data_IF_767478023549
#
_entry.id   IF_767478023549
#
_cell.length_a   1.000
_cell.length_b   1.000
_cell.length_c   1.000
_cell.angle_alpha   90.00
_cell.angle_beta   90.00
_cell.angle_gamma   90.00
#
_symmetry.space_group_name_H-M   'P 1'
#
loop_
_entity.id
_entity.type
_entity.pdbx_description
1 polymer ?
#
# COMPACT_ATOMS: atom_id res chain seq x y z
N UNK A 1 2.98 0.58 8.28
CA UNK A 1 3.27 1.77 9.49
C UNK A 1 3.76 3.06 8.76
N UNK A 2 5.02 2.88 8.07
CA UNK A 2 6.21 3.86 7.86
C UNK A 2 5.08 4.70 6.62
N UNK A 3 4.19 4.13 5.48
CA UNK A 3 3.53 4.98 4.91
C UNK A 3 2.73 4.77 5.04
N UNK A 4 1.69 5.18 6.24
CA UNK A 4 0.45 5.50 7.16
C UNK A 4 1.20 6.92 7.70
N UNK A 5 2.48 6.99 8.42
CA UNK A 5 3.21 7.76 8.94
C UNK A 5 3.45 9.31 7.97
N UNK A 6 4.06 8.57 6.66
CA UNK A 6 4.35 9.53 6.07
C UNK A 6 3.23 10.77 5.13
N UNK A 7 1.95 9.28 5.41
CA UNK A 7 0.96 9.82 4.20
C UNK A 7 0.54 11.16 5.36
N UNK A 8 0.57 10.57 6.50
CA UNK A 8 -0.12 11.84 7.27
C UNK A 8 0.47 12.91 7.45
N UNK A 9 2.20 13.16 7.32
CA UNK A 9 2.39 14.23 7.53
C UNK A 9 2.94 14.98 5.83
N UNK A 10 2.94 14.46 5.09
CA UNK A 10 3.25 14.75 4.08
C UNK A 10 2.20 14.81 2.93
N UNK A 11 1.12 14.01 3.11
CA UNK A 11 -0.02 14.19 2.30
C UNK A 11 -1.40 15.02 3.37
N UNK A 12 -0.94 14.92 4.15
CA UNK A 12 -1.76 15.98 5.08
C UNK A 12 -3.15 14.71 5.30
N UNK A 13 -3.33 13.46 5.44
CA UNK A 13 -4.29 12.65 5.60
C UNK A 13 -4.78 12.35 6.87
N UNK A 14 -6.09 12.74 6.92
CA UNK A 14 -6.73 12.17 8.15
C UNK A 14 -7.13 10.55 8.24
N UNK A 15 -6.22 9.97 9.23
CA UNK A 15 -6.28 8.69 10.00
C UNK A 15 -6.86 8.34 11.29
N UNK A 16 -7.66 7.89 11.28
CA UNK A 16 -8.31 7.34 12.63
C UNK A 16 -8.05 6.41 12.99
N UNK A 17 -8.56 6.23 14.24
CA UNK A 17 -7.70 5.83 15.63
C UNK A 17 -7.75 3.75 15.43
N UNK A 18 -9.32 3.63 14.65
CA UNK A 18 -9.08 2.18 13.67
C UNK A 18 -8.01 1.33 13.41
N UNK A 19 -7.70 2.67 12.30
CA UNK A 19 -6.63 2.01 11.29
C UNK A 19 -5.04 1.96 12.43
N UNK A 20 -5.06 3.49 13.09
CA UNK A 20 -3.69 3.34 13.99
C UNK A 20 -3.64 1.85 14.74
N UNK A 21 -4.77 1.39 15.34
CA UNK A 21 -5.14 0.07 16.27
C UNK A 21 -4.51 -1.45 15.33
N UNK A 22 -4.71 -1.12 14.23
CA UNK A 22 -4.69 -2.68 13.52
C UNK A 22 -3.38 -2.51 13.15
N UNK A 23 -2.77 -1.16 12.79
CA UNK A 23 -1.47 -1.03 12.20
C UNK A 23 -0.59 -1.90 12.77
N UNK A 24 -0.70 -1.53 14.74
CA UNK A 24 0.21 -1.58 15.87
C UNK A 24 -0.60 -3.16 16.13
N UNK A 25 -1.53 -3.74 16.16
CA UNK A 25 -1.57 -5.39 16.02
C UNK A 25 -0.54 -5.67 14.91
N UNK A 26 -1.04 -5.75 13.67
CA UNK A 26 -0.50 -5.95 12.47
C UNK A 26 0.96 -5.94 13.06
N UNK A 27 1.66 -4.65 13.02
CA UNK A 27 3.03 -5.03 13.56
C UNK A 27 3.63 -5.99 14.64
N UNK A 28 2.90 -5.65 15.90
CA UNK A 28 2.90 -7.28 17.31
C UNK A 28 2.71 -8.41 16.39
N UNK A 29 2.05 -8.74 15.35
CA UNK A 29 2.22 -10.21 14.61
C UNK A 29 3.28 -10.19 13.75
N UNK A 30 3.93 -9.20 12.98
CA UNK A 30 5.16 -9.54 12.69
C UNK A 30 6.19 -9.22 13.18
N UNK A 31 6.27 -8.99 14.72
CA UNK A 31 7.36 -9.28 15.65
C UNK A 31 7.16 -11.05 16.26
N UNK A 32 5.87 -11.47 16.14
CA UNK A 32 5.97 -13.07 16.30
C UNK A 32 6.10 -13.72 15.49
N UNK A 33 6.36 -13.04 14.00
CA UNK A 33 6.99 -14.23 12.86
C UNK A 33 8.34 -13.80 12.95
N UNK A 34 8.98 -13.04 14.00
CA UNK A 34 10.56 -12.89 13.51
C UNK A 34 11.31 -13.18 14.81
N UNK A 35 10.05 -13.12 15.71
CA UNK A 35 10.43 -13.61 17.13
C UNK A 35 11.71 -12.86 17.72
N UNK A 36 12.01 -11.85 17.52
CA UNK A 36 13.08 -11.45 17.81
C UNK A 36 13.65 -11.35 19.36
N UNK A 37 14.85 -12.20 19.77
CA UNK A 37 15.74 -12.34 20.85
C UNK A 37 16.90 -11.75 21.15
N UNK A 38 17.65 -12.07 21.90
CA UNK A 38 18.66 -11.09 22.42
C UNK A 38 19.76 -11.56 21.44
N UNK A 39 20.27 -10.24 20.01
CA UNK A 39 21.13 -10.32 19.09
C UNK A 39 20.62 -10.28 17.53
N UNK A 40 19.38 -9.93 17.59
CA UNK A 40 18.64 -9.76 16.25
C UNK A 40 19.04 -8.78 15.54
N UNK A 41 19.22 -8.02 16.22
CA UNK A 41 19.44 -6.48 15.20
C UNK A 41 20.82 -6.98 14.97
N UNK A 42 20.81 -7.41 13.61
CA UNK A 42 21.57 -7.24 12.86
C UNK A 42 21.80 -6.18 11.67
N UNK A 43 23.11 -6.32 11.09
CA UNK A 43 22.92 -5.19 9.97
C UNK A 43 21.94 -5.80 8.91
N UNK A 44 21.55 -6.75 8.48
CA UNK A 44 20.10 -7.55 7.63
C UNK A 44 19.12 -6.66 7.89
N UNK A 45 18.52 -6.59 9.36
CA UNK A 45 17.24 -5.99 10.63
C UNK A 45 17.42 -4.50 9.96
N UNK A 46 18.70 -3.71 9.89
CA UNK A 46 18.59 -2.23 9.83
C UNK A 46 18.81 -1.95 8.19
N UNK A 47 19.02 -2.79 7.29
CA UNK A 47 18.82 -2.40 6.02
C UNK A 47 17.33 -2.73 5.63
N UNK A 48 16.65 -4.10 6.18
CA UNK A 48 15.04 -4.42 5.68
C UNK A 48 14.20 -2.90 6.42
N UNK A 49 14.84 -2.60 7.90
CA UNK A 49 14.28 -1.26 8.42
C UNK A 49 14.31 0.11 7.18
N UNK A 50 15.54 0.33 6.88
CA UNK A 50 15.85 1.25 5.89
C UNK A 50 14.88 0.99 4.54
N UNK A 51 14.70 -0.19 4.21
CA UNK A 51 14.30 -0.70 2.76
C UNK A 51 12.74 -0.15 3.18
N UNK A 52 12.21 -0.71 4.44
CA UNK A 52 10.46 -0.17 4.99
C UNK A 52 10.32 1.14 4.67
N UNK A 53 11.54 1.83 5.05
CA UNK A 53 11.53 3.63 4.67
C UNK A 53 11.20 3.52 3.36
N UNK A 54 12.12 3.39 2.97
CA UNK A 54 12.24 3.94 1.37
C UNK A 54 11.10 3.74 0.46
N UNK A 55 10.69 2.66 0.60
CA UNK A 55 9.72 2.08 -0.17
C UNK A 55 8.41 2.55 0.41
N UNK A 56 8.03 3.30 1.25
CA UNK A 56 6.96 4.02 2.04
C UNK A 56 6.95 5.39 1.09
N UNK A 57 8.69 5.92 1.29
CA UNK A 57 8.68 7.13 0.45
C UNK A 57 8.30 6.95 -0.91
N UNK A 58 8.94 6.26 -1.64
CA UNK A 58 8.74 5.84 -3.07
C UNK A 58 6.84 5.95 -2.95
N UNK A 59 5.97 5.09 -2.38
CA UNK A 59 4.78 4.92 -2.49
C UNK A 59 3.82 6.18 -2.40
N UNK A 60 4.63 7.29 -1.68
CA UNK A 60 4.49 8.86 -1.55
C UNK A 60 4.34 9.54 -2.77
N UNK A 61 5.84 9.55 -3.11
CA UNK A 61 6.10 10.34 -4.19
C UNK A 61 5.20 9.59 -5.85
N UNK A 62 4.70 8.31 -5.47
CA UNK A 62 4.09 7.76 -6.64
C UNK A 62 3.11 8.61 -6.60
N UNK A 63 2.09 8.71 -5.76
CA UNK A 63 0.82 9.21 -5.21
C UNK A 63 0.49 10.51 -5.88
N UNK A 64 1.89 11.66 -5.21
CA UNK A 64 2.28 12.80 -5.50
C UNK A 64 2.57 12.96 -6.64
N UNK A 65 3.01 12.39 -7.91
CA UNK A 65 3.74 12.62 -9.19
C UNK A 65 2.11 12.25 -9.88
N UNK A 66 1.24 10.95 -9.55
CA UNK A 66 0.29 10.71 -10.42
C UNK A 66 -1.02 11.22 -10.15
N UNK A 67 -1.03 12.91 -9.42
CA UNK A 67 -1.51 13.97 -9.77
C UNK A 67 -1.19 14.65 -11.00
N UNK A 68 0.07 14.68 -11.81
CA UNK A 68 0.24 15.01 -12.77
C UNK A 68 0.52 14.35 -14.17
N UNK A 69 1.26 12.94 -13.28
CA UNK A 69 1.48 12.58 -14.56
C UNK A 69 1.01 11.00 -14.84
N UNK A 70 0.83 10.49 -15.68
CA UNK A 70 0.29 8.73 -15.83
C UNK A 70 1.24 7.84 -15.47
N UNK A 71 0.32 6.90 -14.68
CA UNK A 71 0.84 5.72 -14.06
C UNK A 71 1.51 5.32 -14.95
N UNK A 72 1.28 5.09 -16.37
CA UNK A 72 2.37 3.96 -17.45
C UNK A 72 3.51 5.60 -17.47
N UNK A 73 3.84 6.35 -17.67
CA UNK A 73 4.52 7.23 -17.35
C UNK A 73 5.49 7.33 -15.97
N UNK A 74 4.86 7.02 -15.35
CA UNK A 74 5.96 7.03 -13.66
C UNK A 74 6.38 5.50 -13.77
N UNK A 75 5.34 4.02 -14.06
CA UNK A 75 6.31 2.90 -13.84
C UNK A 75 7.52 2.68 -15.13
N UNK A 76 7.73 3.13 -16.11
CA UNK A 76 8.55 3.22 -16.92
C UNK A 76 9.72 4.33 -16.65
N UNK A 77 9.45 5.13 -15.99
CA UNK A 77 10.95 5.90 -15.69
C UNK A 77 11.52 4.87 -14.56
N UNK A 78 10.33 4.85 -13.77
CA UNK A 78 10.95 4.12 -12.65
C UNK A 78 11.92 2.57 -13.17
N UNK A 79 11.32 2.07 -13.51
CA UNK A 79 11.77 0.75 -14.75
C UNK A 79 13.06 1.22 -14.95
N UNK A 80 12.77 2.20 -15.92
CA UNK A 80 14.35 2.75 -16.89
C UNK A 80 15.71 3.19 -15.47
N UNK A 81 15.32 4.01 -14.78
CA UNK A 81 16.19 4.40 -13.69
C UNK A 81 16.58 3.40 -13.04
N UNK A 82 15.54 2.21 -12.40
CA UNK A 82 16.19 1.12 -11.84
C UNK A 82 17.27 -0.10 -12.58
N UNK A 83 16.80 -0.17 -13.98
CA UNK A 83 17.54 -0.79 -14.70
C UNK A 83 18.63 0.19 -14.96
N UNK A 84 19.06 1.13 -15.11
CA UNK A 84 20.49 1.82 -15.23
C UNK A 84 20.86 1.79 -14.03
N UNK A 85 20.42 1.96 -12.38
CA UNK A 85 21.70 2.07 -11.83
C UNK A 85 21.70 -0.05 -11.12
N UNK A 86 21.00 -0.87 -11.42
CA UNK A 86 21.57 -1.90 -11.41
C UNK A 86 22.41 -2.39 -12.73
N UNK A 87 22.24 -1.77 -14.12
CA UNK A 87 23.47 -1.72 -15.07
C UNK A 87 24.72 -1.93 -14.95
N UNK A 88 25.11 -0.44 -13.88
CA UNK A 88 26.20 -0.17 -13.26
C UNK A 88 26.89 -0.94 -12.24
N UNK A 89 25.67 -2.24 -11.29
CA UNK A 89 26.68 -3.26 -10.72
C UNK A 89 27.01 -4.49 -11.72
N UNK A 90 26.72 -4.35 -13.05
CA UNK A 90 27.54 -5.51 -13.88
C UNK A 90 29.12 -5.29 -13.91
N UNK A 91 29.61 -4.67 -13.68
CA UNK A 91 31.50 -4.13 -13.61
C UNK A 91 31.46 -4.83 -12.15
N UNK A 92 30.74 -5.09 -11.14
CA UNK A 92 31.48 -5.61 -10.24
C UNK A 92 31.60 -7.65 -10.52
N UNK A 93 31.05 -7.64 -11.48
CA UNK A 93 31.44 -9.10 -11.87
C UNK A 93 29.99 -9.46 -12.73
N UNK A 94 30.35 -10.08 -14.50
CA UNK A 94 29.39 -10.12 -14.62
C UNK A 94 29.60 -12.03 -15.10
N UNK A 95 28.63 -12.67 -14.85
CA UNK A 95 28.23 -14.27 -15.21
C UNK A 95 26.99 -14.34 -16.00
N UNK A 96 27.22 -14.37 -17.25
CA UNK A 96 26.27 -14.49 -18.08
C UNK A 96 25.62 -16.26 -17.60
N UNK A 97 24.24 -16.13 -17.37
CA UNK A 97 23.44 -16.92 -17.40
C UNK A 97 23.04 -18.48 -18.36
N UNK A 98 23.03 -19.89 -17.70
CA UNK A 98 22.47 -20.51 -18.85
C UNK A 98 21.45 -20.35 -19.24
N UNK A 99 21.18 -20.67 -20.34
CA UNK A 99 19.80 -20.72 -20.98
C UNK A 99 18.36 -21.13 -20.05
N UNK A 100 18.35 -21.70 -19.61
CA UNK A 100 17.55 -22.10 -18.67
C UNK A 100 17.32 -21.16 -17.37
N UNK A 101 18.13 -20.36 -16.77
CA UNK A 101 18.60 -19.65 -15.84
C UNK A 101 18.10 -17.92 -16.58
N UNK A 102 18.56 -17.48 -18.17
CA UNK A 102 17.65 -16.91 -18.37
C UNK A 102 16.89 -16.50 -18.56
N UNK A 103 15.99 -17.92 -19.26
CA UNK A 103 14.62 -17.63 -19.60
C UNK A 103 13.59 -17.77 -18.00
N UNK A 104 13.98 -18.13 -16.97
CA UNK A 104 13.52 -17.65 -15.51
C UNK A 104 13.54 -16.15 -15.26
N UNK A 105 14.80 -15.43 -15.29
CA UNK A 105 15.11 -14.31 -15.03
C UNK A 105 14.39 -13.50 -16.12
N UNK A 106 14.41 -14.07 -17.17
CA UNK A 106 13.11 -13.33 -18.26
C UNK A 106 11.56 -13.02 -17.85
N UNK A 107 11.52 -14.20 -17.61
CA UNK A 107 9.57 -14.37 -16.86
C UNK A 107 9.30 -13.66 -15.33
N UNK A 108 10.32 -13.82 -14.93
CA UNK A 108 10.35 -13.31 -13.68
C UNK A 108 10.39 -11.55 -13.78
N UNK A 109 11.29 -11.14 -14.44
CA UNK A 109 11.38 -10.02 -14.69
C UNK A 109 10.20 -9.23 -15.84
N UNK A 110 9.48 -10.00 -16.39
CA UNK A 110 8.39 -9.82 -16.96
C UNK A 110 7.07 -9.63 -15.99
N UNK A 111 7.26 -10.67 -14.72
CA UNK A 111 6.39 -10.56 -14.30
C UNK A 111 6.05 -9.99 -13.22
N UNK A 112 7.20 -9.08 -12.79
CA UNK A 112 7.68 -7.74 -12.37
C UNK A 112 7.31 -6.69 -12.97
N UNK A 113 7.33 -6.29 -13.97
CA UNK A 113 7.21 -5.20 -14.78
C UNK A 113 5.34 -4.93 -14.54
N UNK A 114 4.74 -6.45 -14.81
CA UNK A 114 3.50 -6.48 -14.73
C UNK A 114 2.63 -6.01 -13.27
N UNK A 115 3.67 -6.55 -12.18
CA UNK A 115 3.10 -6.23 -11.17
C UNK A 115 3.48 -4.70 -10.48
N UNK A 116 4.56 -4.13 -10.86
CA UNK A 116 5.04 -3.33 -10.75
C UNK A 116 4.16 -1.77 -11.08
N UNK A 117 3.57 -2.10 -12.59
CA UNK A 117 2.47 -1.56 -12.91
C UNK A 117 0.93 -1.35 -12.37
N UNK A 118 0.62 -2.34 -11.84
CA UNK A 118 -0.37 -2.39 -11.14
C UNK A 118 -0.53 -1.67 -9.37
N UNK A 119 0.68 -2.31 -9.13
CA UNK A 119 1.21 -1.49 -7.86
C UNK A 119 1.05 -0.08 -8.28
N UNK A 120 1.58 0.80 -9.13
CA UNK A 120 1.92 2.20 -9.46
C UNK A 120 0.49 2.70 -9.48
N UNK A 121 -0.38 1.83 -10.54
CA UNK A 121 -1.82 2.05 -11.00
C UNK A 121 -2.67 2.13 -9.59
N UNK A 122 -2.57 1.48 -8.62
CA UNK A 122 -3.36 0.88 -7.38
C UNK A 122 -3.04 2.17 -6.70
N UNK A 123 -1.53 2.91 -6.34
CA UNK A 123 -1.57 3.83 -6.00
C UNK A 123 -2.11 5.29 -6.51
N UNK A 124 -2.20 5.37 -7.79
CA UNK A 124 -2.58 6.44 -8.13
C UNK A 124 -3.65 6.50 -8.07
N UNK A 125 -4.70 5.51 -8.17
CA UNK A 125 -6.19 5.24 -8.02
C UNK A 125 -6.23 5.44 -6.27
N UNK A 126 -5.70 5.19 -5.38
CA UNK A 126 -6.29 5.22 -4.12
C UNK A 126 -5.32 5.91 -3.21
N UNK A 127 -5.33 6.36 -2.12
CA UNK A 127 -4.69 6.61 -0.81
C UNK A 127 -3.94 5.57 -0.60
N UNK A 128 -2.18 5.88 -0.27
CA UNK A 128 -1.75 4.61 -0.27
C UNK A 128 -2.17 3.84 1.10
N UNK A 129 -2.44 4.79 2.13
CA UNK A 129 -3.09 4.39 2.71
C UNK A 129 -4.37 3.22 2.99
N UNK A 130 -5.31 3.35 2.06
CA UNK A 130 -6.33 2.17 1.57
C UNK A 130 -5.55 1.15 0.86
N UNK A 131 -4.16 1.29 0.33
CA UNK A 131 -3.45 -0.04 -0.53
C UNK A 131 -2.90 -0.42 0.70
N UNK A 132 -2.73 -0.10 2.00
CA UNK A 132 -2.03 -0.92 2.63
C UNK A 132 -1.87 -2.02 3.26
N UNK A 133 -2.91 -2.16 3.58
CA UNK A 133 -4.05 -3.54 4.34
C UNK A 133 -3.94 -4.99 3.29
N UNK A 134 -3.91 -4.54 1.51
CA UNK A 134 -3.65 -5.34 0.85
C UNK A 134 -2.42 -5.61 0.56
N UNK A 135 -1.22 -5.47 1.12
CA UNK A 135 -0.09 -6.07 1.03
C UNK A 135 0.32 -6.83 2.04
N UNK A 136 -0.53 -7.29 2.89
CA UNK A 136 -0.45 -8.07 3.86
C UNK A 136 -0.80 -9.55 3.38
N UNK A 137 -1.96 -9.57 2.23
CA UNK A 137 -2.51 -10.56 1.76
C UNK A 137 -1.15 -11.27 0.81
N UNK A 138 0.25 -10.46 0.46
CA UNK A 138 1.21 -11.03 -0.55
C UNK A 138 1.66 -12.52 0.62
N UNK A 139 1.50 -11.80 2.48
CA UNK A 139 2.22 -12.77 3.07
C UNK A 139 1.40 -14.34 3.28
N UNK A 140 0.33 -14.46 2.90
CA UNK A 140 -0.59 -15.48 2.76
C UNK A 140 -0.11 -16.17 1.54
N UNK A 141 -0.05 -15.15 0.30
CA UNK A 141 0.26 -16.02 -1.00
C UNK A 141 1.53 -16.64 -0.87
N UNK A 142 2.53 -15.58 -0.60
CA UNK A 142 3.93 -16.24 -0.03
C UNK A 142 4.07 -17.79 0.88
N UNK A 143 2.98 -17.91 1.61
CA UNK A 143 3.01 -18.69 2.24
C UNK A 143 2.41 -20.40 1.52
N UNK A 144 1.28 -19.80 0.67
CA UNK A 144 0.80 -21.15 0.19
C UNK A 144 1.58 -21.07 -1.13
N UNK A 145 2.31 -20.52 -2.21
CA UNK A 145 3.28 -20.60 -2.96
C UNK A 145 4.45 -21.45 -2.40
N UNK A 146 5.10 -21.15 -1.15
CA UNK A 146 6.06 -21.44 -0.54
C UNK A 146 6.04 -23.28 -0.38
N UNK A 147 5.07 -23.64 0.03
CA UNK A 147 4.29 -24.90 0.50
C UNK A 147 4.19 -25.48 -0.63
N UNK A 148 3.39 -25.04 -1.75
CA UNK A 148 3.03 -25.57 -2.78
C UNK A 148 4.41 -25.67 -4.06
N UNK A 149 5.37 -24.82 -4.54
CA UNK A 149 6.60 -24.73 -4.92
C UNK A 149 7.73 -25.85 -4.09
N UNK A 150 8.01 -25.30 -3.28
CA UNK A 150 9.18 -25.97 -2.60
C UNK A 150 8.83 -27.12 -1.49
N UNK A 151 7.64 -27.12 -0.65
CA UNK A 151 7.18 -27.97 0.17
C UNK A 151 7.42 -27.47 1.53
N UNK A 152 7.77 -26.53 1.45
CA UNK A 152 8.27 -25.82 2.82
C UNK A 152 6.53 -25.48 3.61
N UNK A 153 6.95 -26.57 5.24
CA UNK A 153 5.63 -26.46 6.15
C UNK A 153 5.58 -25.40 6.71
N UNK A 154 4.71 -24.50 6.95
CA UNK A 154 4.61 -23.49 8.05
C UNK A 154 4.88 -24.18 9.54
N UNK A 155 5.65 -23.13 10.07
CA UNK A 155 5.61 -22.93 11.35
C UNK A 155 4.56 -22.94 12.10
N UNK A 156 4.32 -23.46 13.44
CA UNK A 156 3.17 -22.91 14.53
C UNK A 156 2.92 -21.09 14.92
N UNK A 157 4.56 -20.81 14.79
CA UNK A 157 4.78 -19.35 14.67
C UNK A 157 4.50 -18.25 13.73
N UNK A 158 4.62 -18.98 12.52
CA UNK A 158 4.95 -17.99 11.12
C UNK A 158 3.14 -18.46 11.11
N UNK A 159 2.50 -19.59 11.32
CA UNK A 159 0.83 -19.55 10.72
C UNK A 159 -0.01 -18.55 11.99
N UNK A 160 0.81 -18.13 13.37
CA UNK A 160 0.06 -17.63 14.50
C UNK A 160 0.17 -15.95 13.80
N UNK A 161 1.33 -15.28 13.69
CA UNK A 161 1.77 -14.24 13.50
C UNK A 161 1.20 -13.59 12.06
N UNK A 162 1.03 -14.53 10.99
CA UNK A 162 0.66 -14.22 9.73
C UNK A 162 -1.20 -14.08 9.74
N UNK A 163 -1.55 -15.14 10.84
CA UNK A 163 -3.33 -14.89 11.18
C UNK A 163 -3.21 -13.48 11.92
N UNK A 164 -2.42 -12.96 12.87
CA UNK A 164 -2.76 -11.47 13.20
C UNK A 164 -2.86 -10.82 12.19
N UNK A 165 -1.70 -10.79 11.26
CA UNK A 165 -1.46 -9.85 10.27
C UNK A 165 -2.55 -9.74 9.44
N UNK A 166 -3.35 -11.09 8.83
CA UNK A 166 -4.09 -10.73 7.79
C UNK A 166 -5.39 -10.77 8.90
N UNK A 167 -5.82 -10.70 10.40
CA UNK A 167 -7.02 -10.13 10.32
C UNK A 167 -7.06 -8.79 10.73
N UNK A 168 -5.86 -8.81 11.11
CA UNK A 168 -5.88 -7.18 11.22
C UNK A 168 -5.95 -5.79 9.86
N UNK A 169 -5.42 -6.49 8.76
CA UNK A 169 -5.91 -6.13 7.19
C UNK A 169 -7.15 -6.27 6.65
N UNK A 170 -7.60 -7.53 7.11
CA UNK A 170 -9.33 -7.78 7.05
C UNK A 170 -10.37 -6.77 7.79
N UNK A 171 -9.84 -6.16 9.11
CA UNK A 171 -10.25 -5.74 9.76
C UNK A 171 -10.79 -3.90 9.34
N UNK A 172 -9.72 -3.73 8.82
CA UNK A 172 -9.15 -2.25 8.09
C UNK A 172 -10.05 -2.56 7.06
N UNK A 173 -10.16 -3.28 6.70
CA UNK A 173 -10.88 -3.28 4.90
C UNK A 173 -12.18 -3.73 5.40
N UNK A 174 -12.74 -4.08 6.04
CA UNK A 174 -14.23 -4.26 6.89
C UNK A 174 -14.63 -3.40 7.16
N UNK A 175 -14.28 -2.20 8.01
CA UNK A 175 -14.41 -1.16 8.56
C UNK A 175 -14.45 0.19 7.65
N UNK A 176 -13.26 -0.18 6.60
CA UNK A 176 -14.07 0.86 5.80
C UNK A 176 -14.71 0.96 4.14
N UNK A 177 -15.18 -0.19 3.97
CA UNK A 177 -16.03 -0.67 3.19
C UNK A 177 -17.71 -0.39 4.00
N UNK A 178 -17.96 -0.33 5.50
CA UNK A 178 -18.75 -0.03 6.32
C UNK A 178 -19.07 1.52 6.69
N UNK A 179 -17.87 2.43 6.41
CA UNK A 179 -17.97 3.39 5.91
C UNK A 179 -18.60 4.09 5.02
N UNK A 180 -17.84 3.95 3.79
CA UNK A 180 -18.38 3.79 2.14
C UNK A 180 -19.71 3.79 2.15
N UNK A 181 -20.86 2.77 3.06
CA UNK A 181 -22.45 3.01 2.90
C UNK A 181 -22.96 3.43 3.67
N UNK A 182 -22.56 4.53 4.09
CA UNK A 182 -23.65 5.76 5.03
C UNK A 182 -23.47 6.51 4.08
N UNK A 183 -24.97 6.63 3.45
CA UNK A 183 -25.31 7.80 2.16
C UNK A 183 -25.17 8.61 2.83
N UNK A 184 -24.61 9.70 2.17
CA UNK A 184 -24.18 11.31 2.91
C UNK A 184 -26.14 11.25 2.15
N UNK A 185 -27.16 11.65 3.28
CA UNK A 185 -28.10 12.55 2.94
C UNK A 185 -27.99 13.62 2.42
N UNK A 186 -28.46 14.52 1.26
CA UNK A 186 -27.93 15.54 1.11
C UNK A 186 -28.47 16.66 1.89
N UNK A 187 -27.55 17.33 2.01
CA UNK A 187 -28.08 18.49 3.02
C UNK A 187 -29.57 19.57 2.58
N UNK A 188 -30.69 19.35 3.53
CA UNK A 188 -31.71 20.37 2.83
C UNK A 188 -30.91 21.50 2.20
N UNK A 189 -30.98 21.80 0.61
CA UNK A 189 -31.14 22.97 -0.03
C UNK A 189 -31.50 24.32 0.69
N UNK A 190 -30.75 24.90 2.06
CA UNK A 190 -31.42 25.91 2.54
C UNK A 190 -31.27 27.52 1.75
N UNK A 191 -31.80 27.23 0.88
CA UNK A 191 -31.69 28.64 -0.29
C UNK A 191 -33.40 28.58 -0.81
N UNK A 192 -34.46 28.15 -0.34
CA UNK A 192 -35.56 28.39 -1.08
C UNK A 192 -36.60 29.08 -0.31
N UNK A 193 -36.47 28.94 1.26
CA UNK A 193 -37.39 29.72 2.11
C UNK A 193 -36.96 31.42 2.20
N UNK A 194 -36.57 31.81 1.51
CA UNK A 194 -36.19 33.27 1.49
C UNK A 194 -37.19 34.30 0.76
N UNK A 195 -37.32 32.98 -0.19
CA UNK A 195 -38.16 34.43 -1.74
C UNK A 195 -39.36 34.25 -1.38
N UNK A 196 -40.34 33.69 -0.46
CA UNK A 196 -41.42 33.67 -0.52
C UNK A 196 -41.84 34.40 0.57
N UNK A 197 -41.24 34.68 1.32
CA UNK A 197 -41.68 35.96 2.63
C UNK A 197 -41.93 37.55 1.69
N UNK A 198 -41.27 37.70 1.07
CA UNK A 198 -41.01 39.24 0.14
C UNK A 198 -42.02 39.63 -0.58
N UNK A 199 -42.94 38.58 -0.73
CA UNK A 199 -43.41 38.89 -1.96
C UNK A 199 -45.11 39.26 -1.75
N UNK A 200 -45.35 38.65 -0.76
CA UNK A 200 -46.81 38.94 0.44
C UNK A 200 -46.82 40.42 1.24
N UNK A 201 -45.45 40.90 0.85
CA UNK A 201 -45.78 42.57 1.70
C UNK A 201 -46.11 43.60 0.98
N UNK A 202 -46.00 43.61 -0.51
CA UNK A 202 -46.06 44.50 -1.63
C UNK A 202 -47.19 45.16 -2.58
N UNK A 203 -47.85 44.41 -1.84
CA UNK A 203 -49.82 44.21 -2.58
C UNK A 203 -50.59 45.23 -1.91
N UNK A 204 -50.84 46.23 -1.19
CA UNK A 204 -51.81 47.07 -0.64
C UNK A 204 -51.42 48.32 -0.72
N UNK A 205 -51.96 48.85 -2.26
CA UNK A 205 -51.83 50.41 -2.60
C UNK A 205 -53.34 49.87 -3.87
N UNK A 206 -54.26 49.83 -3.46
CA UNK A 206 -55.70 50.71 -4.35
C UNK A 206 -56.80 49.64 -3.73
#
# INVERSE_FOLDING_TARGET
LFTTLLSIVILKEKVGIHRWSALIVGFAGVLVITHPGAGTLTWGALFALTNAVLISTVAIAIRRMSMTESAETLTIYQMSIMTLCTAGLLTFGFRAPHWGDALMVAFAGAGNGIAQFWWTRSLSLAPPSAVVPFNYLSLVWAMILAFAVWGDVPTPGLLAGSAIVVASGLYILWRETLRRRRPTVPAPHRGVAKGFADTRRKGSWF
#
